data_IF_491879728606
#
_entry.id   IF_491879728606
#
_cell.length_a   1.000
_cell.length_b   1.000
_cell.length_c   1.000
_cell.angle_alpha   90.00
_cell.angle_beta   90.00
_cell.angle_gamma   90.00
#
_symmetry.space_group_name_H-M   'P 1'
#
loop_
_entity.id
_entity.type
_entity.pdbx_description
1 polymer ?
#
# COMPACT_ATOMS: atom_id res chain seq x y z
N UNK A 1 -5.40 8.73 -4.70
CA UNK A 1 -5.00 7.85 -6.06
C UNK A 1 -4.48 6.19 -5.70
N UNK A 2 -3.45 6.34 -4.80
CA UNK A 2 -2.33 5.34 -4.39
C UNK A 2 -3.60 4.53 -3.13
N UNK A 3 -3.88 5.02 -2.09
CA UNK A 3 -4.25 4.25 -1.05
C UNK A 3 -5.91 3.71 -1.67
N UNK A 4 -6.58 4.52 -2.99
CA UNK A 4 -7.65 4.00 -3.08
C UNK A 4 -7.14 2.21 -4.25
N UNK A 5 -6.48 1.98 -4.80
CA UNK A 5 -5.31 1.49 -5.67
C UNK A 5 -4.92 0.30 -4.55
N UNK A 6 -4.25 0.24 -3.22
CA UNK A 6 -4.43 -0.10 -2.64
C UNK A 6 -5.37 -1.25 -1.63
N UNK A 7 -6.30 -0.18 -1.27
CA UNK A 7 -7.68 -0.48 -0.89
C UNK A 7 -8.51 -1.70 -1.95
N UNK A 8 -8.58 -1.16 -3.12
CA UNK A 8 -8.99 -2.15 -4.20
C UNK A 8 -8.76 -3.46 -4.68
N UNK A 9 -7.25 -4.04 -3.94
CA UNK A 9 -6.87 -5.14 -4.27
C UNK A 9 -7.32 -5.93 -3.27
N UNK A 10 -7.71 -7.54 -3.09
CA UNK A 10 -8.67 -8.63 -3.16
C UNK A 10 -7.35 -9.02 -1.71
N UNK A 11 -6.30 -8.98 -2.13
CA UNK A 11 -4.91 -9.17 -1.31
C UNK A 11 -4.31 -9.16 0.02
N UNK A 12 -5.02 -7.66 -0.05
CA UNK A 12 -5.08 -6.07 0.81
C UNK A 12 -6.40 -6.44 2.02
N UNK A 13 -5.73 -7.09 2.77
CA UNK A 13 -7.05 -7.28 4.34
C UNK A 13 -7.18 -5.47 4.75
N UNK A 14 -5.49 -5.49 4.99
CA UNK A 14 -6.01 -3.49 5.78
C UNK A 14 -4.48 -3.11 5.32
N UNK A 15 -4.96 -1.32 5.06
CA UNK A 15 -4.25 -0.21 4.34
C UNK A 15 -3.55 0.56 5.74
N UNK A 16 -2.14 0.51 6.15
CA UNK A 16 -1.79 1.25 7.26
C UNK A 16 -1.25 3.03 6.84
N UNK A 17 -2.08 3.74 7.09
CA UNK A 17 -1.89 5.01 6.75
C UNK A 17 -1.03 5.93 7.84
N UNK A 18 -0.28 6.62 6.92
CA UNK A 18 0.98 7.20 7.90
C UNK A 18 -0.32 9.03 7.83
N UNK A 19 -0.02 9.78 9.00
CA UNK A 19 -0.63 11.12 8.81
C UNK A 19 -0.09 11.92 9.83
N UNK A 20 0.95 12.87 9.88
CA UNK A 20 1.54 14.23 10.73
C UNK A 20 0.83 15.22 11.10
N UNK A 21 -0.51 15.79 10.47
CA UNK A 21 -1.37 16.32 11.05
C UNK A 21 -2.76 15.84 10.27
N UNK A 22 -4.11 16.70 10.91
CA UNK A 22 -5.05 15.69 10.77
C UNK A 22 -5.91 16.32 9.50
N UNK A 23 -5.37 17.43 8.84
CA UNK A 23 -5.79 17.34 7.25
C UNK A 23 -4.92 15.99 6.11
N UNK A 24 -3.77 15.61 6.65
CA UNK A 24 -3.80 14.57 5.61
C UNK A 24 -4.31 13.10 6.16
N UNK A 25 -4.87 13.28 7.44
CA UNK A 25 -5.84 11.71 7.65
C UNK A 25 -7.18 12.08 6.94
N UNK A 26 -7.67 13.23 7.00
CA UNK A 26 -9.28 13.59 5.97
C UNK A 26 -8.75 13.35 4.70
N UNK A 27 -7.76 13.99 3.72
CA UNK A 27 -7.18 13.44 2.75
C UNK A 27 -7.27 11.89 2.51
N UNK A 28 -6.28 11.58 3.31
CA UNK A 28 -6.18 10.63 3.12
C UNK A 28 -7.63 9.12 2.90
N UNK A 29 -8.24 9.64 3.92
CA UNK A 29 -9.79 9.15 4.26
C UNK A 29 -10.84 9.39 3.14
N UNK A 30 -10.45 10.43 2.23
CA UNK A 30 -11.04 10.67 1.36
C UNK A 30 -11.11 9.01 -0.23
N UNK A 31 -10.16 9.14 0.10
CA UNK A 31 -9.85 7.76 -1.23
C UNK A 31 -10.72 6.95 -1.21
N UNK A 32 -11.49 6.40 0.34
CA UNK A 32 -12.45 5.85 0.55
C UNK A 32 -13.67 5.53 -0.53
N UNK A 33 -13.92 6.71 -1.20
CA UNK A 33 -14.81 7.21 -2.49
C UNK A 33 -14.43 7.17 -3.54
N UNK A 34 -13.29 6.16 -3.65
CA UNK A 34 -12.65 5.87 -5.32
C UNK A 34 -12.59 4.65 -5.41
N UNK A 35 -12.58 3.57 -4.25
CA UNK A 35 -11.98 2.12 -4.36
C UNK A 35 -12.80 1.70 -5.10
N UNK A 36 -14.28 1.79 -5.56
CA UNK A 36 -15.49 1.19 -6.35
C UNK A 36 -14.50 2.23 -7.97
N UNK A 37 -14.08 2.60 -8.11
CA UNK A 37 -13.81 3.18 -9.63
C UNK A 37 -12.26 2.91 -10.00
N UNK A 38 -11.62 1.99 -9.01
CA UNK A 38 -10.76 1.32 -9.53
C UNK A 38 -11.31 -0.46 -10.02
N UNK A 39 -11.59 0.32 -11.43
CA UNK A 39 -12.45 -1.23 -12.49
C UNK A 39 -10.71 -1.95 -12.68
N UNK A 40 -10.83 -3.22 -13.17
CA UNK A 40 -10.18 -4.38 -13.64
C UNK A 40 -9.17 -3.70 -14.89
N UNK A 41 -9.99 -2.74 -16.12
CA UNK A 41 -9.73 -1.83 -16.70
C UNK A 41 -8.06 -0.90 -16.39
N UNK A 42 -8.78 -0.25 -15.36
CA UNK A 42 -8.08 1.05 -14.69
C UNK A 42 -6.58 0.44 -14.18
N UNK A 43 -6.99 -0.60 -13.15
CA UNK A 43 -5.88 -1.46 -12.80
C UNK A 43 -4.65 -2.30 -13.59
N UNK A 44 -5.43 -2.72 -14.57
CA UNK A 44 -4.36 -3.31 -15.88
C UNK A 44 -3.30 -1.59 -16.42
N UNK A 45 -4.08 -1.03 -16.90
CA UNK A 45 -3.00 0.30 -16.66
C UNK A 45 -2.72 0.78 -15.62
N UNK A 46 -2.84 0.29 -14.41
CA UNK A 46 -1.89 0.67 -13.53
C UNK A 46 -0.17 -0.30 -13.55
N UNK A 47 -0.75 -1.76 -13.75
CA UNK A 47 0.36 -2.56 -13.84
C UNK A 47 0.95 -2.51 -15.19
N UNK A 48 0.94 -2.00 -16.02
CA UNK A 48 1.36 -1.63 -17.45
C UNK A 48 2.65 -0.38 -16.65
N UNK A 49 2.34 0.37 -16.34
CA UNK A 49 2.85 1.95 -16.15
C UNK A 49 3.86 1.13 -14.55
N UNK A 50 2.95 0.57 -13.66
CA UNK A 50 4.18 0.31 -12.50
C UNK A 50 5.05 -0.74 -12.25
N UNK A 51 5.21 -1.52 -13.17
CA UNK A 51 6.22 -2.57 -13.54
C UNK A 51 6.49 -3.25 -12.59
N UNK A 52 5.97 -3.14 -11.02
CA UNK A 52 6.81 -3.59 -9.92
C UNK A 52 5.69 -5.21 -9.58
N UNK A 53 7.13 -5.91 -9.04
CA UNK A 53 6.83 -6.99 -8.46
C UNK A 53 7.41 -6.87 -7.49
N UNK A 54 6.56 -7.05 -5.68
CA UNK A 54 6.92 -7.44 -4.76
C UNK A 54 8.53 -8.29 -4.55
N UNK A 55 9.27 -7.74 -4.24
CA UNK A 55 10.67 -8.83 -4.21
C UNK A 55 10.30 -9.43 -2.48
N UNK A 56 10.69 -10.57 -2.27
CA UNK A 56 11.22 -10.91 -0.94
C UNK A 56 12.17 -9.64 -0.13
N UNK A 57 11.58 -9.32 1.07
CA UNK A 57 12.50 -7.71 1.42
C UNK A 57 13.87 -8.75 1.68
N UNK A 58 15.00 -8.37 1.41
CA UNK A 58 16.26 -9.06 1.71
C UNK A 58 16.52 -8.92 3.73
N UNK A 59 17.43 -9.97 3.92
CA UNK A 59 17.60 -10.20 5.22
C UNK A 59 18.36 -8.66 5.81
N UNK A 60 17.63 -7.73 6.44
CA UNK A 60 18.71 -6.96 7.44
C UNK A 60 19.47 -7.47 8.75
N UNK A 61 20.32 -7.29 8.07
CA UNK A 61 21.83 -7.93 9.12
C UNK A 61 21.36 -7.59 10.80
N UNK A 62 20.83 -6.27 10.69
CA UNK A 62 20.19 -5.59 11.99
C UNK A 62 19.01 -6.52 12.53
N UNK A 63 18.38 -7.20 11.82
CA UNK A 63 17.13 -8.08 12.55
C UNK A 63 17.63 -9.31 12.91
N UNK A 64 18.76 -9.73 12.17
CA UNK A 64 19.60 -10.84 12.52
C UNK A 64 19.96 -10.99 14.38
N UNK A 65 20.68 -9.78 14.17
CA UNK A 65 21.24 -9.54 15.50
C UNK A 65 20.01 -9.08 17.04
N UNK A 66 19.34 -8.42 15.94
CA UNK A 66 18.14 -8.41 17.04
C UNK A 66 17.51 -9.95 17.89
N UNK A 67 17.19 -10.61 16.95
CA UNK A 67 16.58 -11.93 17.25
C UNK A 67 17.60 -12.85 18.14
N UNK A 68 18.55 -12.50 17.86
CA UNK A 68 20.32 -12.89 18.69
C UNK A 68 20.03 -12.58 20.78
N UNK A 69 19.53 -12.15 20.33
CA UNK A 69 19.80 -11.32 21.93
C UNK A 69 18.40 -11.28 22.91
N UNK A 70 17.55 -11.23 22.03
CA UNK A 70 15.83 -10.94 22.72
C UNK A 70 15.47 -12.64 22.25
#
# INVERSE_FOLDING_TARGET
MSLAWCLSNEHVATVLIGASKTSQLEENLKALAFVDKITPEVEAEIDDIVQYVPSQPWIDHLQDIRMRHL
#
